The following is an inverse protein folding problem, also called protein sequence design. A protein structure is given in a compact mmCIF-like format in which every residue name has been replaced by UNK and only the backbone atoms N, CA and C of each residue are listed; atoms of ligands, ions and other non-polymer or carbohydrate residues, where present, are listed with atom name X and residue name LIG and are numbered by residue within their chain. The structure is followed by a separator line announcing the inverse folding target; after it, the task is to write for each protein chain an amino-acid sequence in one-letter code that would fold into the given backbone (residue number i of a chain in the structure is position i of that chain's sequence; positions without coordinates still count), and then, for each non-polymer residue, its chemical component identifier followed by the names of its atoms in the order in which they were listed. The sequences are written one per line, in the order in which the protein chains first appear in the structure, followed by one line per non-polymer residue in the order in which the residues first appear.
data_IF_845524446331
#
_entry.id   IF_845524446331
#
_cell.length_a   1.000
_cell.length_b   1.000
_cell.length_c   1.000
_cell.angle_alpha   90.00
_cell.angle_beta   90.00
_cell.angle_gamma   90.00
#
_symmetry.space_group_name_H-M   'P 1'
#
loop_
_entity.id
_entity.type
_entity.pdbx_description
1 polymer ?
#
# COMPACT_ATOMS: atom_id res chain seq x y z
N UNK A 1 -38.36 24.94 -25.25
CA UNK A 1 -38.26 26.07 -24.25
C UNK A 1 -39.22 25.62 -22.75
N UNK A 2 -38.30 24.59 -22.24
CA UNK A 2 -39.29 24.16 -21.25
C UNK A 2 -40.15 24.95 -20.11
N UNK A 3 -41.13 24.81 -19.92
CA UNK A 3 -41.77 25.87 -18.98
C UNK A 3 -42.01 25.53 -17.74
N UNK A 4 -40.82 24.42 -16.71
CA UNK A 4 -41.14 24.17 -15.42
C UNK A 4 -39.28 24.90 -14.91
N UNK A 5 -39.81 25.60 -14.30
CA UNK A 5 -38.69 26.35 -13.88
C UNK A 5 -38.11 25.90 -12.28
N UNK A 6 -38.87 25.25 -11.41
CA UNK A 6 -39.15 24.31 -10.79
C UNK A 6 -38.29 23.06 -11.02
N UNK A 7 -38.66 22.20 -11.55
CA UNK A 7 -37.98 21.68 -12.11
C UNK A 7 -36.85 21.17 -12.90
N UNK A 8 -36.90 22.48 -13.76
CA UNK A 8 -35.00 22.60 -13.98
C UNK A 8 -33.96 22.94 -12.90
N UNK A 9 -34.67 23.81 -11.74
CA UNK A 9 -33.56 23.93 -11.33
C UNK A 9 -33.64 22.80 -9.93
N UNK A 10 -34.37 21.96 -9.94
CA UNK A 10 -34.52 20.69 -9.23
C UNK A 10 -32.92 19.19 -9.70
N UNK A 11 -33.34 19.77 -11.30
CA UNK A 11 -32.32 18.89 -12.01
C UNK A 11 -31.00 19.43 -12.03
N UNK A 12 -30.99 19.88 -12.03
CA UNK A 12 -29.67 21.16 -12.30
C UNK A 12 -29.28 21.12 -10.86
N UNK A 13 -29.19 20.92 -9.33
CA UNK A 13 -28.80 21.04 -8.27
C UNK A 13 -28.56 19.50 -8.36
N UNK A 14 -29.35 18.31 -8.58
CA UNK A 14 -29.01 16.74 -8.55
C UNK A 14 -27.96 16.11 -9.22
N UNK A 15 -27.81 17.21 -10.62
CA UNK A 15 -26.62 17.07 -11.54
C UNK A 15 -25.33 17.47 -11.04
N UNK A 16 -25.70 18.95 -10.17
CA UNK A 16 -24.23 19.44 -9.69
C UNK A 16 -23.82 18.78 -8.59
N UNK A 17 -24.33 18.17 -7.49
CA UNK A 17 -24.28 16.90 -6.51
C UNK A 17 -23.85 15.43 -6.54
N UNK A 18 -24.30 15.80 -7.90
CA UNK A 18 -23.32 14.24 -8.81
C UNK A 18 -22.03 13.94 -9.30
N UNK A 19 -21.89 15.60 -10.28
CA UNK A 19 -20.74 15.90 -10.29
C UNK A 19 -19.47 16.21 -9.61
N UNK A 20 -20.33 17.24 -8.57
CA UNK A 20 -19.35 16.97 -7.16
C UNK A 20 -19.09 15.71 -6.40
N UNK A 21 -19.77 15.22 -6.35
CA UNK A 21 -19.84 13.52 -5.65
C UNK A 21 -18.40 12.94 -6.49
N UNK A 22 -18.62 12.64 -7.93
CA UNK A 22 -17.73 12.06 -8.50
C UNK A 22 -16.47 12.66 -8.66
N UNK A 23 -16.59 14.12 -8.69
CA UNK A 23 -15.13 14.87 -8.43
C UNK A 23 -14.52 14.27 -7.50
N UNK A 24 -15.31 14.01 -5.90
CA UNK A 24 -14.60 13.95 -4.67
C UNK A 24 -14.51 12.47 -4.51
N UNK A 25 -15.11 11.64 -5.29
CA UNK A 25 -14.62 10.30 -5.27
C UNK A 25 -13.44 9.95 -6.41
N UNK A 26 -13.24 10.49 -7.54
CA UNK A 26 -12.05 10.31 -8.44
C UNK A 26 -10.83 10.94 -7.49
N UNK A 27 -10.76 12.26 -6.99
CA UNK A 27 -9.65 12.77 -6.03
C UNK A 27 -9.36 11.56 -5.08
N UNK A 28 -10.18 11.45 -4.30
CA UNK A 28 -9.57 10.58 -2.86
C UNK A 28 -9.21 8.64 -3.47
N UNK A 29 -10.05 8.64 -4.65
CA UNK A 29 -9.26 7.76 -5.06
C UNK A 29 -8.19 7.31 -5.97
N UNK A 30 -7.92 8.75 -6.38
CA UNK A 30 -6.50 9.13 -6.54
C UNK A 30 -5.12 9.30 -5.67
N UNK A 31 -5.64 9.85 -4.36
CA UNK A 31 -4.98 9.94 -3.22
C UNK A 31 -4.99 8.83 -1.96
N UNK A 32 -6.14 8.36 -2.01
CA UNK A 32 -6.29 7.30 -0.86
C UNK A 32 -5.10 6.27 -0.54
N UNK A 33 -4.47 5.63 -1.99
CA UNK A 33 -3.16 4.73 -1.68
C UNK A 33 -2.24 5.76 -1.14
N UNK A 34 -2.21 7.24 -1.41
CA UNK A 34 -1.00 8.00 -0.82
C UNK A 34 -1.36 8.33 0.88
N UNK A 35 -2.72 8.39 1.27
CA UNK A 35 -3.16 8.67 2.38
C UNK A 35 -3.26 7.52 2.99
N UNK A 36 -3.62 6.35 2.82
CA UNK A 36 -3.78 5.19 4.21
C UNK A 36 -2.64 4.50 3.66
N UNK A 37 -1.49 4.32 2.96
CA UNK A 37 -0.44 3.49 2.82
C UNK A 37 0.81 4.43 2.78
N UNK A 38 0.56 5.81 3.41
CA UNK A 38 2.08 6.91 3.79
C UNK A 38 2.54 7.00 3.44
N UNK A 39 2.86 7.13 1.77
CA UNK A 39 4.14 7.10 0.96
C UNK A 39 5.38 7.85 1.86
N UNK A 40 6.44 6.82 2.65
CA UNK A 40 7.27 7.39 3.51
C UNK A 40 7.02 8.03 4.81
N UNK A 41 6.60 7.05 5.57
CA UNK A 41 6.52 7.27 6.88
C UNK A 41 8.12 7.30 7.81
N UNK A 42 8.11 8.16 8.27
CA UNK A 42 10.08 8.34 9.12
C UNK A 42 9.60 7.58 10.21
N UNK A 43 9.77 6.31 10.62
CA UNK A 43 9.91 5.97 11.41
C UNK A 43 11.20 5.69 12.04
N UNK A 44 11.65 5.62 13.23
CA UNK A 44 12.60 5.64 13.95
C UNK A 44 13.52 3.80 14.09
N UNK A 45 14.17 3.56 13.88
CA UNK A 45 14.71 1.76 13.86
C UNK A 45 15.89 1.89 14.10
N UNK A 46 16.31 1.68 15.36
CA UNK A 46 17.19 1.75 16.16
C UNK A 46 17.54 2.96 16.68
N UNK A 47 16.98 3.92 16.79
CA UNK A 47 17.43 5.32 17.25
C UNK A 47 17.70 6.33 15.77
N UNK A 48 17.55 5.69 14.96
CA UNK A 48 18.17 6.76 13.44
C UNK A 48 16.39 6.52 13.03
N UNK A 49 16.58 7.75 12.26
CA UNK A 49 15.34 8.22 11.70
C UNK A 49 15.37 7.89 10.05
N UNK A 50 14.38 6.66 9.79
CA UNK A 50 14.55 5.75 8.33
C UNK A 50 13.09 6.73 7.79
N UNK A 51 13.26 6.57 6.65
CA UNK A 51 12.14 6.51 5.41
C UNK A 51 11.61 5.10 5.71
N UNK A 52 10.48 4.80 6.07
CA UNK A 52 9.60 3.35 5.74
C UNK A 52 8.74 3.50 4.19
N UNK A 53 9.34 2.79 3.64
CA UNK A 53 8.71 2.41 2.26
C UNK A 53 7.04 1.08 2.78
N UNK A 54 6.59 1.47 1.42
CA UNK A 54 5.46 0.38 1.57
C UNK A 54 5.35 -0.29 0.01
N UNK A 55 5.62 -2.19 0.27
CA UNK A 55 5.05 -2.35 -1.23
C UNK A 55 4.31 -3.62 -0.84
N UNK A 56 3.52 -4.02 -2.08
CA UNK A 56 2.16 -4.91 -1.95
C UNK A 56 3.12 -6.14 -2.69
N UNK A 57 2.94 -7.52 -2.64
CA UNK A 57 2.76 -8.25 -3.34
C UNK A 57 2.71 -9.58 -2.68
N UNK A 58 3.60 -10.85 -3.89
CA UNK A 58 3.25 -12.06 -2.89
C UNK A 58 4.18 -12.45 -2.85
N UNK A 59 4.50 -13.35 -1.54
CA UNK A 59 6.02 -13.83 -1.24
C UNK A 59 6.27 -15.05 -1.85
N UNK A 60 7.20 -15.34 -2.82
CA UNK A 60 7.31 -16.52 -3.41
C UNK A 60 8.45 -17.48 -2.84
N UNK A 61 9.25 -17.43 -1.99
CA UNK A 61 10.47 -18.19 -1.24
C UNK A 61 10.93 -17.16 -0.37
N UNK A 62 10.97 -18.03 0.79
CA UNK A 62 12.25 -17.97 1.72
C UNK A 62 13.52 -18.43 1.83
N UNK A 63 14.71 -17.63 1.98
CA UNK A 63 16.01 -18.25 1.70
C UNK A 63 16.62 -18.47 3.54
N UNK A 64 17.68 -19.21 3.11
CA UNK A 64 18.11 -19.97 4.47
C UNK A 64 18.41 -18.72 5.19
N UNK A 65 18.66 -17.96 4.53
CA UNK A 65 19.41 -16.44 5.42
C UNK A 65 18.39 -15.37 6.10
N UNK A 66 17.14 -15.81 6.24
CA UNK A 66 15.52 -15.50 6.58
C UNK A 66 15.62 -14.17 5.63
N UNK A 67 16.28 -13.67 4.30
CA UNK A 67 15.67 -13.26 3.13
C UNK A 67 14.63 -13.70 2.66
N UNK A 68 13.62 -12.86 1.65
CA UNK A 68 12.31 -13.69 1.55
C UNK A 68 12.41 -12.74 -0.14
N UNK A 69 11.83 -13.21 -1.21
CA UNK A 69 11.51 -12.73 -2.40
C UNK A 69 9.85 -12.56 -2.97
N UNK A 70 9.77 -11.28 -2.83
CA UNK A 70 8.15 -10.59 -2.73
C UNK A 70 8.04 -10.41 -4.79
N UNK A 71 7.04 -10.72 -5.03
CA UNK A 71 6.81 -10.57 -6.40
C UNK A 71 5.35 -9.44 -5.81
N UNK A 72 6.05 -8.00 -6.19
CA UNK A 72 5.12 -6.95 -6.66
C UNK A 72 3.92 -6.76 -7.62
N UNK A 73 2.78 -5.91 -7.24
CA UNK A 73 1.94 -5.83 -7.71
C UNK A 73 2.13 -5.79 -9.67
N UNK A 74 3.30 -5.16 -9.61
CA UNK A 74 3.90 -5.19 -11.29
C UNK A 74 4.41 -5.82 -11.99
N UNK A 75 4.57 -7.32 -11.04
CA UNK A 75 5.56 -8.44 -11.99
C UNK A 75 7.30 -8.46 -11.22
N UNK A 76 7.30 -7.28 -10.71
CA UNK A 76 9.08 -7.10 -10.56
C UNK A 76 9.12 -7.81 -9.22
N UNK A 77 10.41 -8.34 -9.29
CA UNK A 77 10.69 -9.25 -8.18
C UNK A 77 12.16 -8.80 -6.57
N UNK A 78 11.14 -8.82 -6.01
CA UNK A 78 12.41 -7.57 -5.07
C UNK A 78 12.70 -8.48 -3.92
N UNK A 79 14.01 -8.46 -3.49
CA UNK A 79 14.71 -9.26 -2.45
C UNK A 79 15.18 -8.32 -1.21
N UNK A 80 14.21 -8.90 -0.13
CA UNK A 80 13.50 -8.60 1.33
C UNK A 80 14.75 -8.88 2.48
N UNK A 81 16.04 -8.48 3.14
CA UNK A 81 16.15 -9.21 4.13
C UNK A 81 15.64 -8.63 5.60
N UNK A 82 15.05 -9.70 6.37
CA UNK A 82 14.31 -9.79 7.46
C UNK A 82 15.15 -9.46 8.65
N UNK A 83 15.11 -9.10 9.66
CA UNK A 83 15.53 -8.58 11.10
C UNK A 83 15.08 -8.82 11.71
N UNK A 84 15.22 -8.15 13.12
CA UNK A 84 14.72 -8.58 13.93
C UNK A 84 13.14 -8.40 14.53
N UNK A 85 12.29 -7.79 13.81
CA UNK A 85 11.13 -7.47 14.00
C UNK A 85 10.04 -8.35 13.23
N UNK A 86 10.68 -8.42 11.78
CA UNK A 86 10.26 -9.54 10.68
C UNK A 86 10.95 -10.83 11.05
N UNK A 87 11.92 -11.09 11.70
CA UNK A 87 12.21 -12.68 12.06
C UNK A 87 11.33 -13.17 13.18
N UNK A 88 10.34 -11.77 13.95
CA UNK A 88 9.03 -12.67 15.10
C UNK A 88 7.80 -13.38 14.31
N UNK A 89 8.09 -12.43 12.74
CA UNK A 89 7.21 -13.00 11.91
C UNK A 89 7.40 -14.04 11.17
N UNK A 90 8.52 -14.92 11.28
CA UNK A 90 8.19 -15.72 10.20
C UNK A 90 7.39 -17.07 9.92
N UNK A 91 6.43 -17.46 11.22
CA UNK A 91 5.37 -18.11 10.98
C UNK A 91 4.11 -17.60 10.26
N UNK A 92 4.13 -16.13 9.93
CA UNK A 92 3.43 -15.45 9.52
C UNK A 92 3.79 -15.29 7.91
N UNK A 93 4.85 -15.24 7.39
CA UNK A 93 5.62 -14.73 6.18
C UNK A 93 5.45 -16.86 5.58
N UNK A 94 5.52 -17.67 6.36
CA UNK A 94 5.41 -18.90 6.01
C UNK A 94 4.48 -19.10 5.65
N UNK A 95 3.26 -18.80 6.39
CA UNK A 95 1.68 -18.92 6.01
C UNK A 95 1.66 -18.47 5.01
N UNK A 96 1.62 -16.74 4.63
CA UNK A 96 1.22 -16.27 3.10
C UNK A 96 2.38 -17.28 1.93
N UNK A 97 3.64 -17.82 2.35
CA UNK A 97 3.90 -18.72 0.78
C UNK A 97 3.31 -19.65 0.52
N UNK A 98 2.30 -20.23 1.87
CA UNK A 98 2.02 -21.31 1.55
C UNK A 98 0.40 -20.91 0.81
N UNK A 99 0.13 -19.96 1.40
CA UNK A 99 -1.40 -19.79 0.70
C UNK A 99 -1.43 -18.75 -0.25
N UNK A 100 -0.04 -18.36 -1.04
CA UNK A 100 0.06 -17.58 -1.75
C UNK A 100 -0.79 -16.05 -1.76
N UNK A 101 -0.93 -15.60 -0.26
CA UNK A 101 -1.54 -14.61 -0.29
C UNK A 101 -0.82 -13.51 -0.41
N UNK A 102 -1.66 -12.34 -0.47
CA UNK A 102 -1.27 -11.09 -0.95
C UNK A 102 -0.73 -10.33 0.35
N UNK A 103 0.88 -10.15 0.10
CA UNK A 103 1.30 -9.38 1.27
C UNK A 103 1.87 -7.84 1.15
N UNK A 104 1.60 -7.06 2.45
CA UNK A 104 1.87 -5.94 2.60
C UNK A 104 2.87 -5.75 3.16
N UNK A 105 4.39 -4.86 2.80
CA UNK A 105 5.90 -5.21 2.81
C UNK A 105 5.96 -3.96 3.92
N UNK A 106 6.84 -3.17 4.78
CA UNK A 106 7.00 -1.89 5.31
C UNK A 106 8.27 -2.37 5.33
N UNK A 107 9.44 -1.49 4.64
CA UNK A 107 10.73 -1.71 5.11
C UNK A 107 11.58 -0.02 4.75
N UNK A 108 12.49 -0.87 4.74
CA UNK A 108 13.82 1.04 4.76
C UNK A 108 14.96 0.51 3.72
N UNK A 109 15.03 1.47 3.06
CA UNK A 109 16.34 1.10 2.59
C UNK A 109 17.76 1.31 2.77
N UNK A 110 18.79 -0.17 3.12
CA UNK A 110 20.27 0.60 3.41
C UNK A 110 20.65 0.33 2.47
N UNK A 111 21.60 1.42 1.88
CA UNK A 111 22.05 1.34 0.65
C UNK A 111 21.58 0.42 -0.45
N UNK A 112 21.90 -0.90 -0.57
CA UNK A 112 21.89 -1.43 -1.11
C UNK A 112 20.61 -2.81 -1.27
N UNK A 113 20.48 -2.81 0.25
CA UNK A 113 19.22 -3.75 0.49
C UNK A 113 18.02 -3.25 1.00
N UNK A 114 16.87 -3.78 0.69
CA UNK A 114 15.96 -3.29 1.53
C UNK A 114 15.51 -4.62 2.59
N UNK A 115 15.91 -3.53 3.35
CA UNK A 115 15.26 -4.43 4.68
C UNK A 115 13.43 -4.27 5.49
N UNK A 116 13.06 -5.46 5.54
CA UNK A 116 11.99 -5.23 6.01
C UNK A 116 11.48 -5.08 7.79
N UNK A 117 10.85 -4.68 7.85
CA UNK A 117 10.30 -3.88 9.26
C UNK A 117 9.40 -4.70 9.73
N UNK A 118 8.67 -4.97 9.12
CA UNK A 118 7.15 -5.56 9.05
C UNK A 118 6.16 -6.35 7.97
N UNK A 119 5.76 -7.27 8.31
CA UNK A 119 5.39 -7.82 7.17
C UNK A 119 3.56 -8.68 7.68
N UNK A 120 2.42 -8.17 6.71
CA UNK A 120 1.31 -8.59 6.62
C UNK A 120 0.92 -9.13 5.70
#
# INVERSE_FOLDING_TARGET
MMKFPRLSAAITVIVLIGVIALIIIGVLNATGPLLVHGSSITDTVDGTMHMVEHESGTILRQKSDHSFVLVTATGQQKLFQCKQRCLLQLGHIQRHINEHARTDIYYIHMDTILEAIDVD
#
